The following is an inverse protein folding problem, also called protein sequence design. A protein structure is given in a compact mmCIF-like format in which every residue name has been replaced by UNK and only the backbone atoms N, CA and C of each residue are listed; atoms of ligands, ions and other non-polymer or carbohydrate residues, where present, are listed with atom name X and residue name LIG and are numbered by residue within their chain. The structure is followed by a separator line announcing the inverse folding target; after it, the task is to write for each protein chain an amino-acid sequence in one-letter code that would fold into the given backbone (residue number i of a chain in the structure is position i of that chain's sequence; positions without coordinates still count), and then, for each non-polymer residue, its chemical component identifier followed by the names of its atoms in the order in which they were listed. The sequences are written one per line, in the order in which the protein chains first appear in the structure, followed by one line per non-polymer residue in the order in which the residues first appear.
data_IF_715203257545
#
_entry.id   IF_715203257545
#
_cell.length_a   1.000
_cell.length_b   1.000
_cell.length_c   1.000
_cell.angle_alpha   90.00
_cell.angle_beta   90.00
_cell.angle_gamma   90.00
#
_symmetry.space_group_name_H-M   'P 1'
#
loop_
_entity.id
_entity.type
_entity.pdbx_description
1 polymer ?
#
# COMPACT_ATOMS: atom_id res chain seq x y z
N UNK A 1 14.86 17.03 1.11
CA UNK A 1 13.33 17.04 1.85
C UNK A 1 12.29 16.87 1.32
N UNK A 2 11.31 17.04 2.13
CA UNK A 2 9.73 16.81 1.82
C UNK A 2 9.35 18.26 2.03
N UNK A 3 9.10 19.30 1.48
CA UNK A 3 8.19 20.54 1.94
C UNK A 3 6.85 20.12 2.14
N UNK A 4 6.39 18.96 0.87
CA UNK A 4 4.88 18.73 1.30
C UNK A 4 4.14 17.98 2.42
N UNK A 5 5.02 17.98 3.45
CA UNK A 5 4.71 16.83 4.56
C UNK A 5 4.39 18.11 5.56
N UNK A 6 5.19 19.55 5.64
CA UNK A 6 5.09 20.76 6.27
C UNK A 6 3.02 20.93 6.46
N UNK A 7 2.68 20.89 5.60
CA UNK A 7 0.95 20.91 5.11
C UNK A 7 -0.04 20.05 6.19
N UNK A 8 0.97 19.32 6.42
CA UNK A 8 0.17 17.85 7.22
C UNK A 8 0.15 17.77 8.95
N UNK A 9 -0.82 17.74 9.64
CA UNK A 9 -0.70 17.47 11.02
C UNK A 9 0.25 16.43 11.74
N UNK A 10 1.04 16.96 12.50
CA UNK A 10 1.53 16.04 13.32
C UNK A 10 1.45 14.31 13.56
N UNK A 11 -0.08 14.38 13.86
CA UNK A 11 -1.06 13.31 14.07
C UNK A 11 -1.43 12.90 12.82
N UNK A 12 -1.52 12.94 11.96
CA UNK A 12 -1.38 12.76 10.48
C UNK A 12 -0.16 11.67 10.04
N UNK A 13 0.93 12.31 10.36
CA UNK A 13 2.31 11.93 10.04
C UNK A 13 2.48 10.56 10.97
N UNK A 14 2.34 10.93 12.44
CA UNK A 14 2.41 9.76 13.00
C UNK A 14 1.59 8.82 12.73
N UNK A 15 0.19 8.47 12.10
CA UNK A 15 -0.35 7.52 12.32
C UNK A 15 -0.11 6.62 11.02
N UNK A 16 0.51 7.68 10.16
CA UNK A 16 1.46 6.84 8.61
C UNK A 16 2.95 6.43 9.17
N UNK A 17 3.57 6.81 10.42
CA UNK A 17 4.65 6.25 10.53
C UNK A 17 4.52 5.05 11.12
N UNK A 18 3.71 5.13 11.85
CA UNK A 18 3.39 3.72 12.71
C UNK A 18 3.01 2.69 11.98
N UNK A 19 2.04 3.12 11.11
CA UNK A 19 1.63 2.02 10.30
C UNK A 19 2.65 1.21 9.51
N UNK A 20 3.80 2.16 8.78
CA UNK A 20 4.76 1.90 8.24
C UNK A 20 5.75 0.97 9.10
N UNK A 21 6.07 1.62 10.30
CA UNK A 21 7.04 0.56 10.99
C UNK A 21 6.35 -0.49 11.34
N UNK A 22 5.16 -0.47 12.02
CA UNK A 22 4.54 -1.69 12.85
C UNK A 22 3.85 -2.63 11.74
N UNK A 23 3.05 -2.32 10.88
CA UNK A 23 2.63 -3.12 9.96
C UNK A 23 3.23 -3.81 8.52
N UNK A 24 3.81 -2.56 7.77
CA UNK A 24 4.89 -2.68 7.10
C UNK A 24 6.18 -3.35 7.54
N UNK A 25 6.64 -3.35 9.17
CA UNK A 25 7.70 -3.73 8.55
C UNK A 25 9.13 -2.79 8.41
N UNK A 26 9.09 -1.40 8.05
CA UNK A 26 9.66 -0.76 7.56
C UNK A 26 10.68 0.03 8.82
N UNK A 27 12.08 -0.11 8.45
CA UNK A 27 12.97 0.33 9.28
C UNK A 27 12.77 2.02 9.31
N UNK A 28 12.68 2.66 10.75
CA UNK A 28 12.54 4.27 10.68
C UNK A 28 13.64 5.14 9.83
N UNK A 29 14.72 4.14 9.92
CA UNK A 29 15.83 5.10 8.96
C UNK A 29 15.53 4.98 7.61
N UNK A 30 15.13 3.62 7.05
CA UNK A 30 14.73 3.52 5.81
C UNK A 30 13.48 4.76 4.92
N UNK A 31 12.54 4.88 6.27
CA UNK A 31 11.40 5.72 6.06
C UNK A 31 11.65 7.59 6.23
N UNK A 32 13.22 7.20 7.22
CA UNK A 32 13.60 8.80 7.30
C UNK A 32 14.16 9.47 5.82
N UNK A 33 15.05 8.08 5.22
CA UNK A 33 15.93 8.64 3.75
C UNK A 33 14.38 8.80 2.69
N UNK A 34 13.44 8.00 2.90
CA UNK A 34 12.21 8.23 1.60
C UNK A 34 10.77 8.94 2.43
N UNK A 35 10.80 10.14 2.85
CA UNK A 35 9.82 10.93 3.45
C UNK A 35 8.68 11.14 2.62
N UNK A 36 8.92 10.68 1.10
CA UNK A 36 7.35 10.27 0.32
C UNK A 36 6.22 9.42 0.35
N UNK A 37 6.95 8.69 1.18
CA UNK A 37 5.74 7.74 1.89
C UNK A 37 5.05 8.38 2.76
N UNK A 38 5.40 9.10 3.52
CA UNK A 38 4.51 10.01 4.56
C UNK A 38 3.52 10.89 3.75
N UNK A 39 3.74 11.21 2.41
CA UNK A 39 3.17 12.07 1.94
C UNK A 39 1.70 11.50 1.16
N UNK A 40 1.34 10.49 0.70
CA UNK A 40 0.29 9.29 0.65
C UNK A 40 -0.43 9.38 1.95
N UNK A 41 -1.92 8.78 1.18
CA UNK A 41 -3.08 8.74 1.72
C UNK A 41 -2.70 7.32 3.09
N UNK A 42 -2.79 7.42 3.86
CA UNK A 42 -3.05 5.98 4.74
C UNK A 42 -3.91 4.93 4.42
N UNK A 43 -5.53 5.73 4.40
CA UNK A 43 -6.48 4.82 3.85
C UNK A 43 -6.05 4.22 2.63
N UNK A 44 -6.41 5.54 1.81
CA UNK A 44 -6.40 5.31 -0.19
C UNK A 44 -5.41 5.33 -0.45
N UNK A 45 -3.70 5.09 -0.05
CA UNK A 45 -3.05 3.99 -1.20
C UNK A 45 -1.86 3.16 -0.40
N UNK A 46 -1.47 3.59 1.26
CA UNK A 46 -1.59 3.08 1.85
C UNK A 46 -1.45 1.50 2.32
N UNK A 47 -2.12 1.55 2.90
CA UNK A 47 -2.94 -0.04 3.24
C UNK A 47 -3.46 -0.56 1.90
N UNK A 48 -4.24 -0.31 1.26
CA UNK A 48 -4.42 -0.87 -0.05
C UNK A 48 -3.48 -1.26 -0.67
N UNK A 49 -2.49 -1.17 -0.75
CA UNK A 49 -1.12 -1.71 -1.65
C UNK A 49 -0.15 -2.55 -0.74
N UNK A 50 -0.65 -1.81 0.56
CA UNK A 50 0.35 -3.19 1.36
C UNK A 50 -0.92 -4.27 1.41
N UNK A 51 -2.07 -4.33 1.94
CA UNK A 51 -2.69 -5.67 1.33
C UNK A 51 -2.61 -6.04 0.39
N UNK A 52 -3.10 -6.08 -0.98
CA UNK A 52 -2.24 -6.39 -1.96
C UNK A 52 -1.31 -6.93 -2.17
N UNK A 53 0.06 -6.44 -1.50
CA UNK A 53 1.59 -6.87 -1.54
C UNK A 53 1.03 -8.24 -0.79
N UNK A 54 0.66 -7.97 0.35
CA UNK A 54 0.99 -9.30 1.48
C UNK A 54 -0.02 -10.52 0.92
N UNK A 55 -0.93 -10.08 0.36
CA UNK A 55 -1.98 -11.09 -0.50
C UNK A 55 -1.34 -11.93 -1.31
N UNK A 56 -0.67 -11.38 -2.43
CA UNK A 56 -0.14 -11.51 -3.48
C UNK A 56 1.37 -12.54 -2.99
N UNK A 57 2.22 -12.08 -1.80
CA UNK A 57 2.99 -13.42 -1.43
C UNK A 57 2.52 -14.22 -0.54
N UNK A 58 1.09 -14.31 0.13
CA UNK A 58 1.14 -15.58 0.94
C UNK A 58 0.32 -16.62 -0.61
N UNK A 59 -0.25 -16.03 -1.41
CA UNK A 59 -0.79 -16.66 -2.50
C UNK A 59 0.10 -17.09 -3.12
N UNK A 60 1.66 -17.14 -2.89
CA UNK A 60 2.49 -16.79 -4.04
C UNK A 60 2.68 -16.78 -5.62
N UNK A 61 1.64 -15.47 -5.59
CA UNK A 61 1.00 -14.83 -6.72
C UNK A 61 2.71 -13.80 -6.82
N UNK A 62 3.77 -14.48 -7.85
CA UNK A 62 4.86 -13.58 -7.26
C UNK A 62 5.05 -12.76 -8.35
N UNK A 63 4.53 -12.09 -9.19
CA UNK A 63 5.20 -11.27 -10.51
C UNK A 63 4.90 -10.04 -9.81
N UNK A 64 4.67 -9.90 -8.95
CA UNK A 64 4.83 -8.71 -8.22
C UNK A 64 5.68 -8.29 -7.74
N UNK A 65 6.93 -8.23 -7.94
CA UNK A 65 8.36 -8.53 -6.64
C UNK A 65 8.54 -6.80 -6.57
N UNK A 66 7.74 -5.94 -5.99
CA UNK A 66 8.13 -4.84 -5.87
C UNK A 66 8.14 -4.39 -4.11
N UNK A 67 9.48 -3.62 -3.73
CA UNK A 67 9.39 -3.28 -2.98
C UNK A 67 7.85 -2.65 -2.17
N UNK A 68 7.86 -2.08 -1.28
CA UNK A 68 6.65 -1.27 -0.68
C UNK A 68 6.86 0.03 -1.41
N UNK A 69 8.24 0.58 -1.02
CA UNK A 69 8.38 2.11 -1.43
C UNK A 69 7.79 2.38 -3.02
N UNK A 70 8.38 1.07 -3.81
CA UNK A 70 8.19 1.16 -5.32
C UNK A 70 6.47 1.10 -5.76
N UNK A 71 6.03 0.09 -4.55
CA UNK A 71 4.48 0.25 -4.77
C UNK A 71 3.71 1.30 -4.50
N UNK A 72 4.18 2.16 -3.62
CA UNK A 72 3.35 3.32 -3.11
C UNK A 72 3.57 4.23 -4.31
N UNK A 73 5.08 4.42 -4.96
CA UNK A 73 5.33 5.72 -5.53
C UNK A 73 4.64 5.51 -6.62
N UNK A 74 4.35 4.40 -6.91
CA UNK A 74 3.59 3.85 -8.66
C UNK A 74 2.33 5.17 -8.57
N UNK A 75 1.90 5.28 -10.30
CA UNK A 75 0.81 5.38 -10.01
C UNK A 75 -0.75 4.71 -10.08
N UNK A 76 -1.35 4.71 -9.62
CA UNK A 76 -3.11 3.88 -9.44
C UNK A 76 -2.89 2.74 -10.70
N UNK A 77 -2.80 3.13 -11.99
CA UNK A 77 -3.01 2.78 -13.38
C UNK A 77 -1.94 1.73 -13.25
N UNK A 78 -0.54 1.91 -13.17
CA UNK A 78 0.99 1.31 -13.54
C UNK A 78 0.68 0.14 -11.96
N UNK A 79 0.34 0.35 -10.98
CA UNK A 79 -0.06 -0.85 -10.05
C UNK A 79 -1.09 -1.44 -10.01
N UNK A 80 -2.12 -1.29 -11.02
CA UNK A 80 -3.40 -2.43 -11.11
C UNK A 80 -2.41 -2.86 -12.12
N UNK A 81 -1.89 -2.35 -13.49
CA UNK A 81 -1.77 -3.24 -14.40
C UNK A 81 -0.44 -4.13 -13.94
N UNK A 82 0.45 -4.12 -12.74
CA UNK A 82 1.40 -4.74 -12.45
C UNK A 82 1.25 -6.13 -11.35
N UNK A 83 0.35 -5.35 -10.64
CA UNK A 83 0.06 -6.20 -9.06
C UNK A 83 -1.30 -6.90 -9.31
N UNK A 84 -2.30 -6.25 -10.12
CA UNK A 84 -3.54 -6.80 -9.99
C UNK A 84 -4.15 -7.47 -11.21
N UNK A 85 -3.62 -6.95 -12.54
CA UNK A 85 -4.38 -7.73 -13.52
C UNK A 85 -3.79 -9.04 -13.41
N UNK A 86 -2.64 -9.42 -13.60
CA UNK A 86 -1.67 -10.42 -14.29
C UNK A 86 -2.93 -11.52 -13.23
N UNK A 87 -3.71 -11.50 -12.33
CA UNK A 87 -3.86 -12.08 -10.94
C UNK A 87 -5.50 -12.53 -11.24
N UNK A 88 -5.76 -11.83 -12.03
CA UNK A 88 -7.25 -11.81 -12.29
C UNK A 88 -7.96 -13.78 -12.62
N UNK A 89 -7.48 -14.28 -13.03
CA UNK A 89 -7.63 -15.60 -12.92
C UNK A 89 -7.58 -16.28 -11.64
N UNK A 90 -6.66 -16.03 -10.85
CA UNK A 90 -5.83 -16.44 -9.54
C UNK A 90 -7.08 -16.15 -8.46
N UNK A 91 -6.86 -14.22 -8.41
CA UNK A 91 -7.94 -14.00 -7.50
C UNK A 91 -8.76 -13.04 -8.41
N UNK A 92 -9.91 -13.31 -8.93
CA UNK A 92 -11.03 -12.98 -9.75
C UNK A 92 -11.87 -11.46 -8.96
N UNK A 93 -11.66 -11.67 -7.49
CA UNK A 93 -11.97 -10.56 -6.64
C UNK A 93 -11.28 -9.12 -6.31
N UNK A 94 -9.74 -9.85 -6.64
CA UNK A 94 -8.59 -9.11 -5.53
C UNK A 94 -8.82 -7.08 -6.66
N UNK A 95 -9.51 -6.98 -7.74
CA UNK A 95 -9.54 -5.36 -8.13
C UNK A 95 -10.72 -4.78 -7.46
N UNK A 96 -12.10 -5.70 -7.01
CA UNK A 96 -12.86 -5.38 -6.51
C UNK A 96 -12.73 -4.72 -5.14
N UNK A 97 -12.13 -5.93 -4.29
CA UNK A 97 -11.41 -5.80 -3.00
C UNK A 97 -10.58 -4.11 -2.43
N UNK A 98 -9.62 -4.74 -3.86
CA UNK A 98 -8.91 -3.33 -4.02
C UNK A 98 -9.65 -1.50 -3.98
N UNK A 99 -10.34 -1.81 -4.84
CA UNK A 99 -11.06 -0.43 -5.30
C UNK A 99 -11.85 -0.40 -3.80
N UNK A 100 -12.87 -0.91 -3.17
CA UNK A 100 -12.92 -0.67 -2.26
C UNK A 100 -12.28 -0.08 -0.72
N UNK A 101 -11.40 -0.74 -0.87
CA UNK A 101 -9.78 -0.82 0.27
C UNK A 101 -9.47 1.05 -0.07
N UNK A 102 -9.40 1.18 -1.53
CA UNK A 102 -8.79 2.16 -1.65
C UNK A 102 -9.46 3.69 -1.49
N UNK A 103 -11.47 3.37 -1.40
CA UNK A 103 -12.41 4.60 -0.38
C UNK A 103 -12.69 4.28 0.60
N UNK A 104 -11.81 3.48 1.68
CA UNK A 104 -11.84 3.54 2.91
C UNK A 104 -12.84 2.20 3.54
N UNK A 105 -13.42 1.88 2.63
CA UNK A 105 -14.19 0.45 2.62
C UNK A 105 -13.51 -0.57 3.25
N UNK A 106 -12.65 -0.46 3.55
CA UNK A 106 -11.69 -1.82 4.02
C UNK A 106 -12.07 -3.18 4.96
N UNK A 107 -12.87 -4.31 3.97
CA UNK A 107 -13.42 -5.01 4.65
C UNK A 107 -12.47 -5.77 5.45
N UNK A 108 -13.37 -5.77 6.88
CA UNK A 108 -12.76 -6.69 8.11
C UNK A 108 -11.63 -7.51 7.77
N UNK A 109 -11.99 -8.79 6.62
CA UNK A 109 -10.96 -9.26 5.94
C UNK A 109 -10.72 -9.32 4.74
N UNK A 110 -10.13 -9.20 3.93
CA UNK A 110 -9.26 -8.96 2.62
C UNK A 110 -9.63 -10.63 2.63
N UNK A 111 -10.26 -11.02 1.41
CA UNK A 111 -11.01 -12.62 1.85
C UNK A 111 -9.49 -13.19 1.47
N UNK A 112 -8.82 -13.50 2.33
CA UNK A 112 -7.79 -14.56 2.10
C UNK A 112 -8.53 -16.12 1.90
N UNK A 113 -9.86 -16.50 0.85
CA UNK A 113 -10.35 -17.61 0.91
C UNK A 113 -8.96 -18.70 0.94
#
# INVERSE_FOLDING_TARGET
MAPMLLNRSKDTLRCRFEFLVSEVGLEPGYIAHRPVMLYYSLEGRLKPRYYVLKFLKENGLVDCDWSFYTAVTRSDKYFMKKCICPHQEAAPHLAEDYAAACRGEMPSNFRFT
#
